data_IF_625039282506
#
_entry.id   IF_625039282506
#
_cell.length_a   1.000
_cell.length_b   1.000
_cell.length_c   1.000
_cell.angle_alpha   90.00
_cell.angle_beta   90.00
_cell.angle_gamma   90.00
#
_symmetry.space_group_name_H-M   'P 1'
#
loop_
_entity.id
_entity.type
_entity.pdbx_description
1 polymer ?
#
# COMPACT_ATOMS: atom_id res chain seq x y z
N UNK A 1 5.14 16.57 17.96
CA UNK A 1 6.29 16.08 17.47
C UNK A 1 6.12 15.81 16.41
N UNK A 2 7.24 15.88 15.94
CA UNK A 2 6.99 16.05 13.88
C UNK A 2 8.32 14.54 14.01
N UNK A 3 7.42 13.39 13.24
CA UNK A 3 8.38 12.34 13.36
C UNK A 3 9.15 12.20 11.85
N UNK A 4 10.77 12.25 12.42
CA UNK A 4 11.84 12.54 11.22
C UNK A 4 11.72 11.20 10.45
N UNK A 5 11.50 10.83 9.74
CA UNK A 5 12.20 9.92 9.18
C UNK A 5 13.73 10.27 8.29
N UNK A 6 14.53 9.11 7.53
CA UNK A 6 16.01 9.19 7.30
C UNK A 6 15.14 8.96 6.05
N UNK A 7 15.69 9.83 5.31
CA UNK A 7 15.12 10.12 3.46
C UNK A 7 15.45 8.67 3.06
N UNK A 8 15.34 7.91 1.80
CA UNK A 8 16.48 6.77 1.56
C UNK A 8 17.07 7.71 0.71
N UNK A 9 18.29 7.23 0.53
CA UNK A 9 19.31 7.61 -0.36
C UNK A 9 19.07 7.56 -1.60
N UNK A 10 17.67 7.30 -2.51
CA UNK A 10 17.33 7.22 -3.49
C UNK A 10 17.27 8.52 -4.19
N UNK A 11 18.69 8.72 -5.39
CA UNK A 11 18.36 9.61 -6.42
C UNK A 11 18.10 8.98 -7.99
N UNK A 12 17.05 9.60 -7.70
CA UNK A 12 16.63 9.14 -9.63
C UNK A 12 16.86 10.44 -10.87
N UNK A 13 16.68 10.08 -11.73
CA UNK A 13 16.80 10.38 -13.60
C UNK A 13 15.36 11.39 -13.65
N UNK A 14 15.31 12.72 -13.61
CA UNK A 14 14.05 13.47 -14.03
C UNK A 14 13.74 12.87 -15.73
N UNK A 15 12.19 12.58 -16.24
CA UNK A 15 12.17 12.54 -17.11
C UNK A 15 12.15 13.28 -18.71
N UNK A 16 11.73 14.49 -17.78
CA UNK A 16 12.05 15.77 -18.80
C UNK A 16 13.41 16.91 -18.85
N UNK A 17 14.37 16.82 -17.74
CA UNK A 17 15.28 17.27 -17.82
C UNK A 17 16.26 16.13 -17.85
N UNK A 18 16.57 14.70 -17.69
CA UNK A 18 17.30 13.94 -18.06
C UNK A 18 18.22 14.39 -16.47
N UNK A 19 18.45 15.19 -15.69
CA UNK A 19 19.09 15.68 -14.47
C UNK A 19 18.61 14.51 -13.06
N UNK A 20 19.44 14.52 -12.15
CA UNK A 20 19.19 14.31 -10.97
C UNK A 20 18.25 14.76 -10.16
N UNK A 21 17.79 14.72 -9.57
CA UNK A 21 16.60 14.61 -9.23
C UNK A 21 16.69 14.20 -7.16
N UNK A 22 16.54 15.29 -6.61
CA UNK A 22 16.44 14.69 -5.19
C UNK A 22 15.32 14.76 -4.34
N UNK A 23 15.47 14.10 -3.03
CA UNK A 23 14.03 13.72 -2.27
C UNK A 23 14.12 15.33 -1.59
N UNK A 24 12.93 16.18 -1.46
CA UNK A 24 12.77 16.83 -0.54
C UNK A 24 12.10 17.26 0.33
N UNK A 25 11.34 15.96 0.34
CA UNK A 25 10.11 16.35 1.15
C UNK A 25 9.66 14.87 1.25
N UNK A 26 9.06 14.26 2.70
CA UNK A 26 8.11 13.48 3.01
C UNK A 26 6.74 13.34 3.34
N UNK A 27 6.04 12.53 3.19
CA UNK A 27 4.50 12.57 3.47
C UNK A 27 4.26 11.07 3.27
N UNK A 28 3.03 11.09 4.48
CA UNK A 28 2.05 10.22 4.28
C UNK A 28 1.12 10.13 3.03
N UNK A 29 0.51 8.68 2.68
CA UNK A 29 -0.36 8.98 1.75
C UNK A 29 -0.35 7.69 0.66
N UNK A 30 0.92 7.34 1.05
CA UNK A 30 1.23 6.08 -0.05
C UNK A 30 0.36 5.29 0.63
N UNK A 31 0.52 3.27 -0.08
CA UNK A 31 0.58 2.33 -0.07
C UNK A 31 -1.33 2.08 0.15
N UNK A 32 -1.33 1.01 0.12
CA UNK A 32 -2.95 0.54 0.31
C UNK A 32 -3.04 0.84 1.85
N UNK A 33 -4.39 1.23 1.82
CA UNK A 33 -4.76 2.70 2.68
C UNK A 33 -4.19 3.54 3.37
N UNK A 34 -3.60 4.36 2.37
CA UNK A 34 -3.20 5.52 3.07
C UNK A 34 -1.93 5.70 3.83
N UNK A 35 -1.35 4.54 4.94
CA UNK A 35 -0.30 4.54 5.79
C UNK A 35 1.32 4.56 4.87
N UNK A 36 1.39 4.54 3.70
CA UNK A 36 2.60 4.37 2.92
C UNK A 36 3.46 5.76 2.98
N UNK A 37 4.53 5.37 3.03
CA UNK A 37 4.82 6.95 3.25
C UNK A 37 5.60 7.33 1.04
N UNK A 38 5.58 8.32 1.38
CA UNK A 38 5.46 8.76 -0.35
C UNK A 38 6.96 10.48 -0.28
N UNK A 39 7.77 10.10 -1.17
CA UNK A 39 8.69 11.00 -0.74
C UNK A 39 8.42 12.35 -2.23
N UNK A 40 8.64 13.52 -2.20
CA UNK A 40 8.97 14.65 -2.88
C UNK A 40 10.10 14.28 -3.55
N UNK A 41 9.99 14.46 -4.49
CA UNK A 41 11.24 14.61 -5.64
C UNK A 41 10.99 15.66 -6.61
N UNK A 42 12.19 16.59 -7.18
CA UNK A 42 12.29 18.03 -7.43
C UNK A 42 13.30 18.21 -8.79
N UNK A 43 13.04 18.16 -9.40
CA UNK A 43 14.18 18.29 -10.55
C UNK A 43 15.03 19.98 -9.97
N UNK A 44 16.08 19.90 -10.14
CA UNK A 44 16.69 21.44 -9.97
C UNK A 44 16.90 22.28 -11.30
N UNK A 45 17.00 21.49 -12.16
CA UNK A 45 16.93 22.28 -13.80
C UNK A 45 15.57 22.63 -14.24
N UNK A 46 14.26 21.97 -14.11
CA UNK A 46 13.36 22.11 -14.64
C UNK A 46 12.15 22.36 -13.66
N UNK A 47 12.43 22.33 -12.22
CA UNK A 47 11.57 22.77 -10.89
C UNK A 47 10.04 21.28 -11.08
N UNK A 48 10.68 20.42 -11.87
CA UNK A 48 9.40 19.14 -12.51
C UNK A 48 9.37 18.45 -11.18
N UNK A 49 7.51 18.38 -10.36
CA UNK A 49 7.73 17.63 -9.16
C UNK A 49 7.48 15.99 -9.38
N UNK A 50 7.60 15.06 -8.82
CA UNK A 50 7.37 13.66 -8.90
C UNK A 50 7.29 13.03 -7.46
N UNK A 51 6.09 12.65 -6.70
CA UNK A 51 6.08 11.45 -5.56
C UNK A 51 5.95 10.66 -5.56
N UNK A 52 6.90 9.88 -5.03
CA UNK A 52 7.46 8.32 -5.48
C UNK A 52 7.19 7.85 -3.69
N UNK A 53 6.47 6.47 -3.80
CA UNK A 53 6.03 5.74 -2.61
C UNK A 53 7.22 5.23 -2.30
N UNK A 54 8.02 4.28 -1.10
CA UNK A 54 8.96 3.69 -0.55
C UNK A 54 8.61 2.42 -0.91
N UNK A 55 9.56 1.53 -1.68
CA UNK A 55 9.79 0.18 -2.20
C UNK A 55 9.52 -0.76 -1.67
N UNK A 56 10.30 -0.42 0.23
CA UNK A 56 10.34 -1.22 2.02
C UNK A 56 8.70 -1.30 1.57
N UNK A 57 8.19 -0.67 1.93
CA UNK A 57 6.67 -0.22 1.94
C UNK A 57 5.96 -1.41 0.69
N UNK A 58 5.88 -1.37 -0.55
CA UNK A 58 5.41 -1.81 -1.61
C UNK A 58 5.70 -3.53 -0.98
N UNK A 59 6.94 -4.17 -0.89
CA UNK A 59 7.49 -5.12 -0.62
C UNK A 59 7.28 -5.75 0.26
N UNK A 60 6.94 -5.31 1.55
CA UNK A 60 6.36 -5.69 2.59
C UNK A 60 4.60 -5.70 2.16
N UNK A 61 3.88 -5.24 1.28
CA UNK A 61 2.15 -5.65 0.91
C UNK A 61 2.35 -6.36 -0.02
N UNK A 62 3.49 -6.65 -0.75
CA UNK A 62 3.02 -7.85 -1.67
C UNK A 62 3.63 -9.22 -0.95
N UNK A 63 4.46 -9.32 0.25
CA UNK A 63 4.43 -10.26 0.80
C UNK A 63 3.23 -10.31 1.92
N UNK A 64 2.84 -9.96 2.04
CA UNK A 64 1.16 -9.86 3.13
C UNK A 64 0.46 -10.50 1.84
N UNK A 65 0.42 -9.59 1.13
CA UNK A 65 -0.71 -10.21 -0.27
C UNK A 65 -0.69 -11.85 -0.70
N UNK A 66 0.80 -12.38 -0.52
CA UNK A 66 0.87 -13.89 -0.93
C UNK A 66 0.35 -14.67 0.22
N UNK A 67 1.17 -14.26 0.90
CA UNK A 67 0.25 -14.77 2.40
C UNK A 67 -0.99 -15.03 3.01
N UNK A 68 -1.82 -13.98 2.50
CA UNK A 68 -3.32 -13.81 2.62
C UNK A 68 -3.77 -14.97 2.02
N UNK A 69 -2.83 -14.84 0.15
CA UNK A 69 -3.70 -15.69 -0.82
C UNK A 69 -3.67 -17.11 -0.33
N UNK A 70 -2.23 -17.32 0.29
CA UNK A 70 -1.70 -19.06 0.52
C UNK A 70 -2.82 -19.50 2.05
N UNK A 71 -3.22 -18.27 2.79
CA UNK A 71 -4.05 -18.79 3.97
C UNK A 71 -5.63 -18.97 3.31
N UNK A 72 -6.28 -18.55 2.36
CA UNK A 72 -7.32 -18.40 1.68
C UNK A 72 -7.16 -19.97 0.97
N UNK A 73 -6.33 -20.22 -0.02
CA UNK A 73 -6.16 -21.71 -0.52
C UNK A 73 -6.07 -22.62 0.52
N UNK A 74 -5.09 -22.42 1.41
CA UNK A 74 -5.26 -23.71 2.34
C UNK A 74 -6.42 -23.66 3.51
N UNK A 75 -6.95 -22.53 3.54
CA UNK A 75 -8.35 -22.92 4.66
C UNK A 75 -9.30 -23.32 3.65
N UNK A 76 -9.64 -22.81 2.12
CA UNK A 76 -10.50 -23.21 1.51
C UNK A 76 -10.41 -24.76 1.38
N UNK A 77 -9.37 -25.61 1.61
CA UNK A 77 -9.15 -26.78 1.16
C UNK A 77 -9.68 -27.60 2.41
N UNK A 78 -8.90 -26.83 3.12
CA UNK A 78 -9.52 -28.00 4.74
C UNK A 78 -10.88 -27.46 4.93
N UNK A 79 -11.57 -26.80 4.59
CA UNK A 79 -12.87 -26.22 5.14
C UNK A 79 -14.15 -26.89 4.80
N UNK A 80 -15.12 -27.29 5.12
CA UNK A 80 -16.17 -27.93 4.09
C UNK A 80 -17.41 -26.86 3.53
N UNK A 81 -18.23 -27.30 2.71
CA UNK A 81 -18.76 -25.79 1.95
C UNK A 81 -20.28 -25.99 3.11
N UNK A 82 -20.41 -24.50 3.09
CA UNK A 82 -20.08 -23.69 2.26
C UNK A 82 -19.04 -22.50 2.73
N UNK A 83 -18.49 -22.87 3.75
CA UNK A 83 -17.37 -22.05 4.91
C UNK A 83 -15.77 -21.97 3.96
N UNK A 84 -15.62 -22.70 3.05
CA UNK A 84 -14.83 -22.89 2.11
C UNK A 84 -14.44 -21.95 1.00
N UNK A 85 -16.25 -21.89 0.18
CA UNK A 85 -15.74 -20.75 -0.63
C UNK A 85 -15.66 -19.22 -0.49
N UNK A 86 -16.49 -19.39 0.98
CA UNK A 86 -16.38 -17.46 1.47
C UNK A 86 -14.42 -17.37 2.16
N UNK A 87 -14.08 -18.22 2.40
CA UNK A 87 -12.55 -18.35 2.94
C UNK A 87 -12.15 -17.77 2.07
N UNK A 88 -11.92 -18.56 1.41
CA UNK A 88 -11.11 -18.47 -0.20
C UNK A 88 -11.27 -17.23 -1.05
N UNK A 89 -12.88 -17.05 -1.25
CA UNK A 89 -12.89 -15.69 -1.76
C UNK A 89 -12.64 -14.29 -1.31
N UNK A 90 -12.59 -14.23 0.57
CA UNK A 90 -12.57 -13.39 1.42
C UNK A 90 -10.62 -12.93 1.57
N UNK A 91 -9.93 -14.03 1.52
CA UNK A 91 -8.82 -14.19 1.70
C UNK A 91 -7.68 -14.38 0.70
N UNK A 92 -8.51 -14.96 -0.26
CA UNK A 92 -7.80 -14.97 -1.56
C UNK A 92 -8.05 -13.59 -2.23
N UNK A 93 -9.19 -13.16 -2.39
CA UNK A 93 -9.28 -12.01 -2.82
C UNK A 93 -8.73 -10.65 -2.60
N UNK A 94 -9.03 -10.24 -1.18
CA UNK A 94 -8.30 -9.80 -0.45
C UNK A 94 -6.83 -9.77 -0.83
N UNK A 95 -5.59 -10.78 -0.75
CA UNK A 95 -4.44 -10.69 -1.57
C UNK A 95 -4.22 -10.54 -2.93
N UNK A 96 -5.33 -11.10 -3.71
CA UNK A 96 -5.03 -10.96 -4.80
C UNK A 96 -5.03 -9.06 -5.30
N UNK A 97 -6.32 -8.21 -4.32
CA UNK A 97 -6.14 -6.85 -4.56
C UNK A 97 -4.91 -6.18 -4.27
N UNK A 98 -4.38 -6.60 -3.05
CA UNK A 98 -3.31 -6.29 -2.51
C UNK A 98 -1.80 -6.55 -3.62
N UNK A 99 -1.92 -8.00 -3.81
CA UNK A 99 -0.93 -7.64 -5.05
C UNK A 99 -0.85 -7.06 -6.62
N UNK A 100 -2.11 -7.00 -6.64
CA UNK A 100 -2.56 -6.00 -7.96
C UNK A 100 -2.61 -4.71 -8.00
N UNK A 101 -2.81 -4.09 -6.34
CA UNK A 101 -1.87 -3.01 -5.73
C UNK A 101 -0.63 -2.72 -5.96
N UNK A 102 0.26 -3.38 -5.65
CA UNK A 102 1.91 -3.71 -6.10
C UNK A 102 2.40 -3.75 -7.08
N UNK A 103 1.69 -4.71 -8.09
CA UNK A 103 1.86 -4.51 -9.23
C UNK A 103 1.77 -3.33 -10.50
N UNK A 104 0.69 -2.40 -10.04
CA UNK A 104 -0.13 -1.33 -10.73
C UNK A 104 0.42 -0.29 -10.49
N UNK A 105 1.52 -0.12 -8.98
CA UNK A 105 2.33 1.00 -8.37
C UNK A 105 3.55 0.52 -9.23
N UNK A 106 4.27 -0.49 -9.41
CA UNK A 106 5.62 -0.75 -9.87
C UNK A 106 5.19 -0.39 -11.13
N UNK A 107 4.70 -0.01 -12.10
CA UNK A 107 4.42 -0.06 -13.96
C UNK A 107 3.99 1.26 -14.14
N UNK A 108 3.45 2.23 -13.56
CA UNK A 108 3.15 4.24 -13.58
C UNK A 108 5.03 4.17 -12.93
N UNK A 109 5.36 3.82 -12.18
CA UNK A 109 6.82 4.58 -11.80
C UNK A 109 7.80 3.49 -11.57
N UNK A 110 8.12 2.89 -12.69
CA UNK A 110 10.10 2.04 -12.19
C UNK A 110 10.68 2.95 -11.67
N UNK A 111 11.12 2.49 -10.26
CA UNK A 111 12.20 3.04 -9.69
C UNK A 111 12.95 1.79 -9.87
N UNK A 112 13.72 1.73 -11.18
CA UNK A 112 15.05 1.14 -11.60
C UNK A 112 16.34 1.45 -11.54
N UNK A 113 16.49 2.88 -11.02
CA UNK A 113 17.65 3.38 -11.15
C UNK A 113 17.80 4.10 -9.61
N UNK A 114 17.71 3.38 -8.72
CA UNK A 114 18.35 4.01 -7.48
C UNK A 114 19.77 4.00 -7.09
N UNK A 115 20.31 5.26 -7.12
CA UNK A 115 21.67 5.29 -6.86
C UNK A 115 21.66 5.88 -5.44
N UNK A 116 22.61 5.18 -4.83
CA UNK A 116 22.84 5.36 -3.15
C UNK A 116 23.39 6.79 -3.26
N UNK A 117 22.46 7.94 -2.78
CA UNK A 117 23.79 9.36 -2.13
C UNK A 117 24.55 9.19 -1.03
N UNK A 118 25.76 9.46 -1.03
CA UNK A 118 26.63 9.75 0.48
C UNK A 118 25.83 10.03 1.85
N UNK A 119 24.59 11.02 1.91
CA UNK A 119 24.74 11.11 3.26
C UNK A 119 23.13 11.27 3.18
N UNK A 120 22.47 10.52 4.56
CA UNK A 120 21.29 10.82 4.98
C UNK A 120 21.33 12.22 5.27
N UNK A 121 19.66 12.60 4.45
CA UNK A 121 19.31 13.91 4.89
C UNK A 121 18.08 13.42 5.57
N UNK A 122 17.90 14.21 6.64
CA UNK A 122 16.69 14.09 7.45
C UNK A 122 15.57 15.07 7.03
N UNK A 123 14.20 14.80 6.92
CA UNK A 123 13.65 15.80 6.36
C UNK A 123 12.27 15.47 7.40
N UNK A 124 11.36 16.04 7.35
CA UNK A 124 10.14 16.47 8.21
C UNK A 124 9.07 15.72 7.05
N UNK A 125 8.18 15.21 8.16
CA UNK A 125 7.11 14.51 7.41
C UNK A 125 5.76 15.18 7.69
N UNK A 126 5.17 15.83 6.27
CA UNK A 126 3.87 16.55 6.07
C UNK A 126 3.13 15.65 5.87
N UNK A 127 1.89 15.56 6.56
CA UNK A 127 0.85 15.02 6.31
C UNK A 127 0.02 15.57 5.28
N UNK A 128 -0.58 15.12 3.69
CA UNK A 128 -1.21 15.56 3.11
C UNK A 128 -0.60 16.06 1.94
N UNK A 129 0.69 15.76 1.72
CA UNK A 129 1.32 16.84 0.30
C UNK A 129 0.58 15.84 -1.16
N UNK A 130 0.22 16.40 -1.91
CA UNK A 130 -0.78 15.98 -2.62
C UNK A 130 -0.09 16.94 -3.77
N UNK A 131 -0.11 16.43 -5.25
CA UNK A 131 0.34 17.01 -6.34
C UNK A 131 -0.79 17.87 -6.98
N UNK A 132 -2.13 17.54 -6.76
CA UNK A 132 -2.78 18.01 -7.15
C UNK A 132 -4.52 17.82 -6.56
N UNK A 133 -5.29 18.46 -6.66
CA UNK A 133 -6.76 18.40 -6.16
C UNK A 133 -7.22 16.82 -6.40
N UNK A 134 -6.77 16.71 -7.52
CA UNK A 134 -7.60 15.44 -8.02
C UNK A 134 -6.85 13.99 -7.76
N UNK A 135 -5.43 14.34 -7.33
CA UNK A 135 -4.83 13.27 -6.51
C UNK A 135 -5.46 13.32 -5.12
N UNK A 136 -5.57 13.95 -4.32
CA UNK A 136 -6.07 14.46 -2.87
C UNK A 136 -7.68 13.35 -3.20
N UNK A 137 -8.45 13.62 -4.41
CA UNK A 137 -9.85 13.36 -4.09
C UNK A 137 -9.57 11.98 -4.59
N UNK A 138 -8.54 11.75 -5.41
CA UNK A 138 -8.52 10.03 -5.65
C UNK A 138 -8.18 9.23 -4.34
N UNK A 139 -7.17 9.91 -3.44
CA UNK A 139 -7.12 9.36 -2.30
C UNK A 139 -7.93 9.03 -1.53
N UNK A 140 -8.61 10.03 -1.37
CA UNK A 140 -9.92 9.68 -0.14
C UNK A 140 -11.12 9.33 -0.55
N UNK A 141 -11.20 8.84 -2.30
CA UNK A 141 -11.95 7.57 -2.68
C UNK A 141 -11.46 6.46 -2.33
N UNK A 142 -10.18 5.81 -2.84
CA UNK A 142 -9.38 4.42 -2.38
C UNK A 142 -9.39 4.18 -0.60
N UNK A 143 -9.14 5.56 0.18
CA UNK A 143 -9.33 5.39 1.78
C UNK A 143 -10.76 4.87 2.00
N UNK A 144 -11.75 5.43 1.49
CA UNK A 144 -13.04 5.16 2.03
C UNK A 144 -13.69 3.64 1.69
N UNK A 145 -13.00 3.30 0.10
CA UNK A 145 -13.04 1.93 -0.37
C UNK A 145 -12.50 1.16 0.32
N UNK A 146 -11.27 1.31 0.66
CA UNK A 146 -10.42 0.25 1.58
C UNK A 146 -11.38 0.31 3.11
N UNK A 147 -11.66 1.13 3.96
CA UNK A 147 -12.31 1.05 5.48
C UNK A 147 -13.79 0.64 4.68
N UNK A 148 -14.43 0.84 3.99
CA UNK A 148 -15.74 -0.38 3.83
C UNK A 148 -15.15 -1.27 3.85
N UNK A 149 -14.49 -2.10 3.02
CA UNK A 149 -13.67 -3.28 2.37
C UNK A 149 -13.28 -3.80 3.63
N UNK A 150 -12.66 -2.91 5.07
CA UNK A 150 -12.26 -3.96 6.02
C UNK A 150 -13.75 -3.93 6.96
N UNK A 151 -14.64 -3.24 6.79
CA UNK A 151 -15.78 -3.41 7.50
C UNK A 151 -16.49 -4.49 7.13
N UNK A 152 -16.34 -4.78 5.75
CA UNK A 152 -17.28 -5.64 4.78
C UNK A 152 -16.38 -7.38 5.60
N UNK A 153 -15.20 -7.36 5.91
CA UNK A 153 -14.46 -8.33 6.10
C UNK A 153 -14.60 -8.58 7.68
N UNK A 154 -14.51 -7.86 8.77
CA UNK A 154 -14.52 -8.10 10.25
C UNK A 154 -16.23 -7.91 10.42
N UNK A 155 -17.07 -7.59 9.43
CA UNK A 155 -18.75 -8.30 9.35
C UNK A 155 -18.68 -9.87 8.77
N UNK A 156 -17.97 -10.31 7.95
CA UNK A 156 -17.80 -11.13 7.75
C UNK A 156 -16.85 -12.45 8.52
N UNK A 157 -16.11 -12.08 9.27
CA UNK A 157 -15.39 -12.74 10.33
C UNK A 157 -16.29 -13.06 11.67
N UNK A 158 -17.06 -11.86 11.61
CA UNK A 158 -18.08 -11.98 12.90
C UNK A 158 -19.12 -12.78 12.64
N UNK A 159 -19.76 -12.78 11.29
CA UNK A 159 -20.79 -13.76 10.86
C UNK A 159 -20.62 -15.40 11.27
N UNK A 160 -19.28 -15.39 10.55
CA UNK A 160 -18.68 -16.87 10.65
C UNK A 160 -18.26 -17.18 12.29
N UNK A 161 -17.47 -16.28 13.03
CA UNK A 161 -17.81 -16.53 14.45
C UNK A 161 -19.42 -16.91 14.83
N UNK A 162 -20.35 -16.26 14.93
CA UNK A 162 -21.29 -16.42 15.29
C UNK A 162 -22.52 -17.66 14.73
N UNK A 163 -22.03 -17.90 13.36
CA UNK A 163 -22.22 -19.64 13.09
C UNK A 163 -21.53 -20.55 13.74
N UNK A 164 -20.46 -20.00 13.72
CA UNK A 164 -19.64 -21.31 14.78
C UNK A 164 -20.22 -21.30 16.42
N UNK A 165 -20.22 -20.30 17.04
CA UNK A 165 -21.08 -20.42 18.17
C UNK A 165 -21.70 -21.15 18.46
N UNK A 166 -23.25 -20.20 17.30
CA UNK A 166 -24.45 -21.39 17.22
C UNK A 166 -24.34 -22.82 16.92
N UNK A 167 -23.78 -23.22 16.68
CA UNK A 167 -23.43 -25.11 16.29
C UNK A 167 -22.47 -25.55 17.48
N UNK A 168 -21.74 -24.86 17.91
CA UNK A 168 -21.49 -25.24 19.40
C UNK A 168 -22.65 -25.21 20.54
N UNK A 169 -23.16 -24.43 20.47
CA UNK A 169 -24.24 -24.46 21.16
C UNK A 169 -25.81 -25.54 21.03
N UNK A 170 -25.74 -25.96 20.25
CA UNK A 170 -26.87 -26.74 19.22
C UNK A 170 -26.40 -28.17 19.37
N UNK A 171 -24.84 -28.40 19.77
CA UNK A 171 -24.50 -29.50 20.02
C UNK A 171 -24.27 -29.98 21.48
#
# INVERSE_FOLDING_TARGET
>A
MTDMIKLPQLETVCPKCHQTMKPTRATRGGGWGGNGLRFLYVCEGCDHKVLLENEATRSIIAIAALVLIGVGLVGGIMMSPPSNVLFAVVFGGLGAAFFWAYYSGKRKYPVDQAHQASEPTSVDIEQDIFLSEEEQAHHKRMERQVTWFIWLVLAGVALLLLTSLYEWVMS
#
